data_IF_927170138183
#
_entry.id   IF_927170138183
#
_cell.length_a   1.000
_cell.length_b   1.000
_cell.length_c   1.000
_cell.angle_alpha   90.00
_cell.angle_beta   90.00
_cell.angle_gamma   90.00
#
_symmetry.space_group_name_H-M   'P 1'
#
loop_
_entity.id
_entity.type
_entity.pdbx_description
1 polymer ?
#
# COMPACT_ATOMS: atom_id res chain seq x y z
N UNK A 1 7.73 4.59 -31.70
CA UNK A 1 6.84 3.30 -32.35
C UNK A 1 5.91 3.25 -31.22
N UNK A 2 4.49 3.84 -30.97
CA UNK A 2 3.71 3.75 -30.28
C UNK A 2 3.17 2.04 -30.50
N UNK A 3 3.13 1.28 -29.95
CA UNK A 3 2.22 0.14 -29.36
C UNK A 3 1.23 0.29 -28.71
N UNK A 4 0.12 0.69 -29.21
CA UNK A 4 -1.01 0.56 -29.22
C UNK A 4 -2.20 -0.65 -28.86
N UNK A 5 -1.78 -0.98 -27.61
CA UNK A 5 -2.54 -1.76 -26.90
C UNK A 5 -3.84 -2.04 -27.39
N UNK A 6 -4.58 -3.36 -27.80
CA UNK A 6 -6.09 -3.44 -28.27
C UNK A 6 -6.68 -2.97 -27.16
N UNK A 7 -7.96 -2.39 -27.74
CA UNK A 7 -9.05 -1.77 -26.83
C UNK A 7 -10.01 -2.87 -27.07
N UNK A 8 -9.58 -4.04 -25.30
CA UNK A 8 -10.42 -4.65 -24.94
C UNK A 8 -11.52 -4.24 -24.63
N UNK A 9 -13.03 -4.29 -25.51
CA UNK A 9 -14.19 -4.18 -24.99
C UNK A 9 -15.00 -4.44 -23.89
N UNK A 10 -15.79 -3.23 -22.81
CA UNK A 10 -15.96 -3.99 -21.80
C UNK A 10 -17.48 -5.62 -21.56
N UNK A 11 -17.67 -5.76 -23.05
CA UNK A 11 -18.19 -6.73 -23.04
C UNK A 11 -17.49 -8.00 -22.68
N UNK A 12 -15.91 -8.38 -22.57
CA UNK A 12 -15.36 -9.07 -22.68
C UNK A 12 -14.28 -9.33 -21.01
N UNK A 13 -15.04 -8.28 -20.46
CA UNK A 13 -14.69 -8.21 -18.57
C UNK A 13 -15.26 -9.42 -18.02
N UNK A 14 -16.73 -9.83 -18.58
CA UNK A 14 -17.92 -10.17 -18.02
C UNK A 14 -17.43 -12.00 -17.40
N UNK A 15 -16.90 -11.98 -18.90
CA UNK A 15 -16.09 -13.41 -19.16
C UNK A 15 -14.99 -13.79 -18.27
N UNK A 16 -14.52 -12.77 -17.39
CA UNK A 16 -13.04 -13.05 -16.23
C UNK A 16 -13.60 -13.80 -15.60
N UNK A 17 -13.60 -15.32 -15.30
CA UNK A 17 -13.81 -16.63 -14.65
C UNK A 17 -12.63 -15.70 -13.16
N UNK A 18 -12.50 -15.32 -12.62
CA UNK A 18 -11.55 -15.41 -11.68
C UNK A 18 -11.81 -16.52 -10.75
N UNK A 19 -10.72 -17.39 -11.00
CA UNK A 19 -10.02 -18.72 -10.06
C UNK A 19 -10.12 -18.00 -8.58
N UNK A 20 -11.01 -18.32 -7.71
CA UNK A 20 -10.99 -18.63 -6.56
C UNK A 20 -9.30 -18.36 -5.68
N UNK A 21 -9.29 -18.34 -4.61
CA UNK A 21 -7.67 -17.70 -4.20
C UNK A 21 -7.23 -19.25 -4.23
N UNK A 22 -8.08 -20.56 -3.41
CA UNK A 22 -7.74 -21.21 -3.76
C UNK A 22 -6.68 -22.21 -4.54
N UNK A 23 -7.01 -21.93 -5.84
CA UNK A 23 -5.82 -22.34 -6.71
C UNK A 23 -4.38 -21.47 -6.78
N UNK A 24 -4.17 -20.58 -6.18
CA UNK A 24 -2.64 -20.33 -5.79
C UNK A 24 -2.30 -20.83 -4.67
N UNK A 25 -1.25 -21.67 -4.47
CA UNK A 25 -0.66 -21.86 -3.55
C UNK A 25 0.35 -20.47 -2.67
N UNK A 26 0.10 -20.04 -1.82
CA UNK A 26 0.78 -19.13 -1.20
C UNK A 26 1.61 -19.47 -0.14
N UNK A 27 2.74 -20.00 0.18
CA UNK A 27 3.73 -20.17 0.46
C UNK A 27 3.37 -19.16 2.18
N UNK A 28 2.94 -19.35 3.06
CA UNK A 28 2.67 -19.49 4.20
C UNK A 28 3.92 -19.67 5.37
N UNK A 29 4.26 -20.65 5.53
CA UNK A 29 5.20 -21.27 5.87
C UNK A 29 7.11 -21.15 5.98
N UNK A 30 7.04 -20.02 5.21
CA UNK A 30 8.38 -19.83 4.50
C UNK A 30 9.29 -19.17 5.91
N UNK A 31 9.98 -19.52 6.52
CA UNK A 31 11.05 -18.90 7.41
C UNK A 31 11.70 -18.37 6.63
N UNK A 32 11.81 -16.71 7.43
CA UNK A 32 12.49 -15.63 6.46
C UNK A 32 13.61 -15.21 7.86
N UNK A 33 14.74 -14.89 7.41
CA UNK A 33 15.64 -14.45 8.26
C UNK A 33 15.41 -12.71 8.44
N UNK A 34 15.78 -12.77 9.95
CA UNK A 34 15.52 -11.49 10.03
C UNK A 34 16.90 -10.87 10.81
N UNK A 35 17.27 -9.96 10.33
CA UNK A 35 18.64 -9.51 10.57
C UNK A 35 18.73 -8.24 11.83
N UNK A 36 19.28 -8.46 12.63
CA UNK A 36 19.15 -7.60 14.23
C UNK A 36 20.20 -6.31 13.45
N UNK A 37 19.58 -5.22 14.14
CA UNK A 37 20.26 -3.95 13.32
C UNK A 37 21.58 -3.51 14.65
N UNK A 38 21.65 -4.38 15.74
CA UNK A 38 22.21 -4.09 17.02
C UNK A 38 23.37 -5.13 17.14
N UNK A 39 23.31 -6.52 15.60
CA UNK A 39 24.39 -7.47 15.67
C UNK A 39 25.07 -6.75 14.29
N UNK A 40 26.22 -6.28 14.10
CA UNK A 40 26.89 -6.28 13.25
C UNK A 40 27.13 -7.15 12.07
N UNK A 41 27.34 -7.99 12.02
CA UNK A 41 27.32 -9.25 11.39
C UNK A 41 26.00 -9.67 10.73
N UNK A 42 25.07 -9.76 11.84
CA UNK A 42 23.41 -10.20 11.10
C UNK A 42 23.18 -8.78 10.02
N UNK A 43 23.55 -7.61 10.74
CA UNK A 43 23.19 -6.23 10.29
C UNK A 43 23.76 -6.56 8.46
N UNK A 44 25.35 -6.66 8.60
CA UNK A 44 25.49 -7.22 6.81
C UNK A 44 25.53 -7.55 6.19
N UNK A 45 25.18 -9.26 7.20
CA UNK A 45 24.30 -9.96 5.90
C UNK A 45 22.65 -9.52 5.14
N UNK A 46 21.84 -8.99 6.32
CA UNK A 46 20.73 -8.09 5.80
C UNK A 46 20.69 -7.22 4.94
N UNK A 47 22.22 -6.41 4.90
CA UNK A 47 22.68 -5.67 3.74
C UNK A 47 22.70 -6.52 1.95
N UNK A 48 23.34 -7.47 2.13
CA UNK A 48 23.42 -8.33 1.45
C UNK A 48 22.53 -9.38 0.56
N UNK A 49 21.42 -9.39 1.54
CA UNK A 49 20.37 -10.44 0.74
C UNK A 49 19.43 -9.95 -0.06
N UNK A 50 18.81 -8.43 -0.45
CA UNK A 50 18.21 -8.29 -1.38
C UNK A 50 18.69 -8.41 -2.52
N UNK A 51 20.05 -9.08 -2.65
CA UNK A 51 20.94 -9.22 -4.03
C UNK A 51 20.42 -10.29 -4.80
N UNK A 52 20.60 -11.08 -3.63
CA UNK A 52 19.58 -12.56 -3.67
C UNK A 52 18.18 -12.82 -3.78
N UNK A 53 18.17 -12.16 -2.74
CA UNK A 53 16.20 -12.40 -2.72
C UNK A 53 14.97 -11.26 -3.35
N UNK A 54 16.13 -9.78 -3.55
CA UNK A 54 14.83 -9.09 -3.75
C UNK A 54 14.51 -8.22 -2.60
N UNK A 55 14.54 -8.67 -1.33
CA UNK A 55 14.21 -8.27 -0.05
C UNK A 55 14.98 -8.46 0.98
N UNK A 56 14.90 -7.62 2.41
CA UNK A 56 14.87 -8.12 3.60
C UNK A 56 14.61 -7.68 4.89
N UNK A 57 15.14 -8.41 5.78
CA UNK A 57 13.97 -8.13 7.13
C UNK A 57 15.27 -7.18 8.40
N UNK A 58 14.81 -6.45 8.70
CA UNK A 58 15.91 -5.84 9.70
C UNK A 58 14.94 -5.81 10.76
N UNK A 59 15.08 -6.13 12.22
CA UNK A 59 14.71 -6.48 13.40
C UNK A 59 15.16 -5.55 14.48
N UNK A 60 14.50 -5.63 16.05
CA UNK A 60 14.88 -4.13 16.72
C UNK A 60 15.23 -3.08 16.07
N UNK A 61 14.68 -2.67 15.03
CA UNK A 61 14.71 -1.28 14.51
C UNK A 61 14.38 0.01 16.15
N UNK A 62 13.10 -0.46 16.21
CA UNK A 62 12.37 0.13 17.42
C UNK A 62 12.10 -0.57 18.68
N UNK A 63 11.81 0.13 19.91
CA UNK A 63 11.34 -0.55 21.20
C UNK A 63 10.22 -0.77 21.18
N UNK A 64 9.49 -1.68 21.97
CA UNK A 64 8.04 -1.90 22.39
C UNK A 64 7.40 -0.23 22.57
N UNK A 65 7.88 0.51 23.11
CA UNK A 65 7.47 1.87 23.96
C UNK A 65 7.63 2.99 22.92
N UNK A 66 8.38 3.02 21.60
CA UNK A 66 8.13 3.49 20.32
C UNK A 66 6.80 2.66 19.45
N UNK A 67 6.59 2.15 19.45
CA UNK A 67 5.68 1.56 18.63
C UNK A 67 4.56 1.86 19.12
N UNK A 68 4.63 1.61 20.51
CA UNK A 68 3.28 2.13 21.45
C UNK A 68 2.95 3.24 21.42
N UNK A 69 4.38 4.19 21.63
CA UNK A 69 3.49 5.72 21.39
C UNK A 69 3.61 6.09 19.76
N UNK A 70 4.27 5.31 19.03
CA UNK A 70 3.51 5.89 17.11
C UNK A 70 2.10 5.23 17.13
N UNK A 71 1.48 4.25 17.59
CA UNK A 71 0.57 3.50 17.30
C UNK A 71 -0.76 4.55 17.98
N UNK A 72 -0.22 5.17 19.47
CA UNK A 72 -1.05 6.41 20.23
C UNK A 72 -1.07 7.65 19.33
N UNK A 73 -0.09 7.94 18.94
CA UNK A 73 -0.03 9.25 17.93
C UNK A 73 -0.96 9.21 16.29
N UNK A 74 -1.08 7.60 16.02
CA UNK A 74 -1.89 7.56 14.82
C UNK A 74 -3.46 7.85 15.58
N UNK A 75 -3.63 7.51 16.70
CA UNK A 75 -5.03 7.43 16.62
C UNK A 75 -5.45 8.78 17.36
N UNK A 76 -4.89 9.52 17.77
CA UNK A 76 -4.68 10.83 18.07
C UNK A 76 -5.20 11.53 16.99
N UNK A 77 -4.39 11.47 16.10
CA UNK A 77 -4.10 11.78 14.35
C UNK A 77 -5.79 11.79 13.87
N UNK A 78 -6.49 10.21 13.59
CA UNK A 78 -7.19 9.64 13.31
C UNK A 78 -8.64 10.22 14.00
N UNK A 79 -8.84 10.40 15.52
CA UNK A 79 -9.52 10.58 16.61
C UNK A 79 -9.68 12.30 16.12
N UNK A 80 -8.70 13.14 15.62
CA UNK A 80 -8.55 14.45 15.50
C UNK A 80 -9.29 14.73 14.23
N UNK A 81 -9.82 14.07 13.23
CA UNK A 81 -10.18 14.63 12.39
C UNK A 81 -11.40 14.90 12.29
N UNK A 82 -12.31 15.99 11.24
CA UNK A 82 -13.35 17.21 11.22
C UNK A 82 -14.48 14.74 11.02
N UNK A 83 -15.56 15.55 11.65
CA UNK A 83 -16.40 14.43 11.79
C UNK A 83 -16.71 13.82 9.93
N UNK A 84 -16.36 14.08 9.14
CA UNK A 84 -16.85 14.10 8.51
C UNK A 84 -16.01 12.53 7.87
N UNK A 85 -14.97 12.39 8.77
CA UNK A 85 -13.55 11.62 8.15
C UNK A 85 -13.41 10.34 10.25
N UNK A 86 -14.34 10.57 10.39
CA UNK A 86 -14.09 10.09 11.99
C UNK A 86 -14.03 9.10 11.87
N UNK A 87 -13.20 8.51 12.15
CA UNK A 87 -12.73 6.98 12.78
C UNK A 87 -12.71 6.48 13.79
N UNK A 88 -13.12 5.93 14.75
CA UNK A 88 -13.19 6.11 16.17
C UNK A 88 -12.51 4.77 16.33
N UNK A 89 -11.84 4.53 17.41
CA UNK A 89 -10.98 3.36 17.91
C UNK A 89 -11.76 2.34 18.49
N UNK A 90 -12.14 1.18 18.08
CA UNK A 90 -13.23 0.19 18.39
C UNK A 90 -14.15 0.34 17.55
N UNK A 91 -14.61 0.93 17.18
CA UNK A 91 -16.19 1.29 16.16
C UNK A 91 -16.01 0.58 14.90
N UNK A 92 -15.74 -0.63 14.25
CA UNK A 92 -15.53 -0.54 12.85
C UNK A 92 -16.89 -0.03 12.05
N UNK A 93 -17.74 -0.04 12.54
CA UNK A 93 -18.92 0.88 11.69
C UNK A 93 -18.79 2.65 11.47
N UNK A 94 -17.40 2.99 11.61
CA UNK A 94 -16.46 4.51 12.13
C UNK A 94 -15.12 4.00 10.95
N UNK A 95 -14.93 2.69 10.51
CA UNK A 95 -13.84 2.35 9.33
C UNK A 95 -14.76 2.40 8.05
N UNK A 96 -14.03 2.76 7.21
CA UNK A 96 -14.07 2.81 5.27
C UNK A 96 -14.06 1.33 5.20
N UNK A 97 -15.02 0.70 4.20
CA UNK A 97 -14.42 -0.66 3.56
C UNK A 97 -13.18 -0.79 2.85
N UNK A 98 -12.83 -1.95 2.97
CA UNK A 98 -11.04 -2.12 2.42
C UNK A 98 -11.23 -1.95 1.05
N UNK A 99 -10.46 -1.04 0.82
CA UNK A 99 -9.91 -0.93 -0.93
C UNK A 99 -8.93 -1.83 -1.04
N UNK A 100 -9.11 -2.98 -1.54
CA UNK A 100 -8.19 -3.96 -2.39
C UNK A 100 -7.88 -3.86 -3.95
N UNK A 101 -6.58 -4.02 -4.20
CA UNK A 101 -6.91 -3.95 -6.05
C UNK A 101 -6.70 -5.95 -6.26
N UNK A 102 -7.48 -6.42 -6.89
CA UNK A 102 -7.08 -7.66 -7.12
C UNK A 102 -6.51 -7.62 -8.57
N UNK A 103 -5.39 -8.86 -8.69
CA UNK A 103 -4.72 -9.03 -9.81
C UNK A 103 -5.42 -9.89 -10.46
N UNK A 104 -6.10 -9.79 -11.80
CA UNK A 104 -6.74 -10.97 -12.54
C UNK A 104 -5.83 -12.04 -13.00
N UNK A 105 -6.21 -13.45 -13.15
CA UNK A 105 -5.55 -14.73 -13.22
C UNK A 105 -5.54 -14.91 -14.35
N UNK A 106 -4.86 -13.94 -15.28
CA UNK A 106 -5.28 -14.17 -17.00
C UNK A 106 -3.77 -14.25 -17.14
N UNK A 107 -2.89 -14.06 -16.56
CA UNK A 107 -1.11 -13.66 -16.79
C UNK A 107 -0.77 -15.21 -16.49
N UNK A 108 -0.58 -15.97 -17.89
CA UNK A 108 0.06 -17.30 -17.84
C UNK A 108 2.10 -17.03 -16.62
N UNK A 109 2.29 -15.80 -17.02
CA UNK A 109 3.74 -15.49 -15.95
C UNK A 109 3.47 -15.43 -14.87
N UNK A 110 2.55 -14.94 -14.39
CA UNK A 110 1.82 -14.95 -12.64
C UNK A 110 2.28 -16.53 -11.84
N UNK A 111 1.53 -17.43 -13.34
CA UNK A 111 1.52 -18.97 -12.66
C UNK A 111 2.44 -19.61 -12.26
N UNK A 112 3.72 -19.18 -12.84
CA UNK A 112 4.84 -19.57 -12.76
C UNK A 112 5.93 -18.85 -11.72
N UNK A 113 5.28 -17.84 -10.88
CA UNK A 113 5.43 -17.31 -9.78
C UNK A 113 5.39 -18.13 -8.77
N UNK A 114 5.94 -17.99 -7.45
CA UNK A 114 5.84 -18.78 -6.13
C UNK A 114 5.46 -17.61 -5.38
N UNK A 115 4.39 -16.96 -4.99
CA UNK A 115 4.37 -16.16 -3.90
C UNK A 115 4.73 -16.29 -2.40
N UNK A 116 5.47 -15.32 -1.73
CA UNK A 116 5.59 -15.75 -0.43
C UNK A 116 5.32 -14.72 0.19
N UNK A 117 4.21 -15.62 1.75
CA UNK A 117 3.52 -14.40 2.46
C UNK A 117 4.79 -13.84 3.34
N UNK A 118 5.69 -12.53 3.22
CA UNK A 118 6.13 -11.97 4.59
C UNK A 118 5.95 -11.64 5.96
N UNK A 119 5.97 -12.58 6.73
CA UNK A 119 5.54 -12.57 8.02
C UNK A 119 6.17 -11.56 8.95
N UNK A 120 5.58 -10.44 9.04
CA UNK A 120 6.64 -9.44 9.79
C UNK A 120 5.93 -9.06 11.27
N UNK A 121 6.69 -8.59 12.68
CA UNK A 121 6.93 -8.23 13.88
C UNK A 121 6.75 -6.55 14.01
N UNK A 122 5.85 -6.34 14.47
CA UNK A 122 5.86 -4.64 15.17
C UNK A 122 7.20 -4.77 15.44
N UNK A 123 8.04 -3.68 14.88
CA UNK A 123 9.35 -3.26 15.35
C UNK A 123 10.15 -3.87 13.99
N UNK A 124 9.66 -4.58 12.96
CA UNK A 124 10.73 -4.82 11.64
C UNK A 124 10.56 -3.60 10.73
N UNK A 125 11.72 -3.67 10.23
CA UNK A 125 12.00 -2.81 9.01
C UNK A 125 11.90 -3.87 7.79
N UNK A 126 11.44 -3.65 6.78
CA UNK A 126 11.51 -4.39 5.53
C UNK A 126 11.58 -3.36 4.41
N UNK A 127 12.96 -4.00 3.68
CA UNK A 127 13.28 -2.65 2.93
C UNK A 127 13.53 -3.87 1.45
N UNK A 128 12.91 -3.76 -0.04
CA UNK A 128 12.67 -4.57 -1.22
C UNK A 128 13.78 -3.62 -2.31
N UNK A 129 13.94 -4.47 -3.12
CA UNK A 129 14.51 -3.60 -4.20
C UNK A 129 13.12 -3.56 -5.23
N UNK A 130 13.52 -1.78 -6.05
CA UNK A 130 12.26 -1.48 -6.66
C UNK A 130 11.67 -2.74 -7.90
N UNK A 131 12.53 -3.50 -7.96
CA UNK A 131 12.47 -4.04 -9.48
C UNK A 131 11.14 -5.31 -8.33
N UNK A 132 11.10 -5.75 -7.77
CA UNK A 132 10.55 -6.58 -6.83
C UNK A 132 9.18 -6.15 -7.15
N UNK A 133 8.13 -7.28 -7.44
CA UNK A 133 7.02 -7.54 -7.65
C UNK A 133 6.25 -7.65 -6.27
N UNK A 134 5.51 -6.90 -5.79
CA UNK A 134 4.86 -6.57 -4.28
C UNK A 134 3.12 -6.47 -4.38
N UNK A 135 2.56 -6.68 -3.43
CA UNK A 135 1.49 -6.59 -3.04
C UNK A 135 1.17 -6.82 -1.53
N UNK A 136 0.02 -6.18 -0.83
CA UNK A 136 -0.28 -5.52 -0.09
C UNK A 136 -1.61 -7.45 0.14
N UNK A 137 -1.18 -8.11 1.50
CA UNK A 137 -2.72 -9.07 1.17
C UNK A 137 -3.75 -8.68 2.73
N UNK A 138 -4.93 -8.95 2.38
CA UNK A 138 -5.71 -9.02 3.47
C UNK A 138 -4.87 -9.07 4.89
N UNK A 139 -5.26 -8.85 6.03
CA UNK A 139 -4.97 -9.13 7.53
C UNK A 139 -5.56 -10.89 7.43
N UNK A 140 -5.02 -11.91 7.82
CA UNK A 140 -5.23 -12.88 8.27
C UNK A 140 -6.11 -12.99 9.81
N UNK A 141 -6.94 -12.38 9.90
CA UNK A 141 -8.12 -12.67 11.28
C UNK A 141 -8.76 -14.43 11.13
N UNK A 142 -8.28 -14.17 12.67
CA UNK A 142 -9.14 -15.40 13.17
C UNK A 142 -10.22 -14.91 13.73
N UNK A 143 -11.80 -14.57 12.50
CA UNK A 143 -12.73 -14.44 13.10
C UNK A 143 -13.87 -14.95 14.19
N UNK A 144 -13.17 -16.01 15.20
CA UNK A 144 -13.69 -16.93 15.91
C UNK A 144 -13.57 -16.32 17.67
N UNK A 145 -12.26 -15.42 17.47
CA UNK A 145 -11.85 -15.32 18.73
C UNK A 145 -12.22 -14.17 19.64
N UNK A 146 -12.11 -13.19 18.80
CA UNK A 146 -12.74 -11.50 19.45
C UNK A 146 -14.17 -10.67 18.70
N UNK A 147 -14.97 -10.19 19.85
CA UNK A 147 -16.04 -9.11 19.09
C UNK A 147 -15.03 -7.98 19.55
N UNK A 148 -14.16 -7.77 19.33
CA UNK A 148 -13.59 -6.32 19.59
C UNK A 148 -12.72 -5.93 18.17
N UNK A 149 -13.34 -5.15 17.87
CA UNK A 149 -12.01 -4.64 16.53
C UNK A 149 -10.53 -3.95 17.40
N UNK A 150 -9.76 -4.87 16.85
CA UNK A 150 -8.22 -4.23 17.23
C UNK A 150 -7.91 -3.75 15.45
N UNK A 151 -6.70 -3.22 15.97
CA UNK A 151 -5.89 -2.39 14.96
C UNK A 151 -5.28 -4.07 14.76
N UNK A 152 -5.64 -4.38 13.24
CA UNK A 152 -4.77 -5.81 12.67
C UNK A 152 -3.67 -5.10 12.12
N UNK A 153 -3.07 -4.21 11.80
CA UNK A 153 -1.70 -3.47 11.41
C UNK A 153 -1.95 -2.49 10.56
N UNK A 154 -1.14 -2.00 10.97
CA UNK A 154 0.02 -0.19 10.83
C UNK A 154 1.29 -0.48 9.89
N UNK A 155 1.44 0.22 8.76
CA UNK A 155 2.81 0.38 7.94
C UNK A 155 3.02 1.52 7.87
N UNK A 156 4.50 2.10 8.09
CA UNK A 156 4.89 3.31 7.89
C UNK A 156 5.86 3.11 6.48
N UNK A 157 5.19 3.96 5.64
CA UNK A 157 5.83 3.55 4.51
C UNK A 157 6.70 4.22 4.03
N UNK A 158 8.22 4.04 3.79
CA UNK A 158 9.54 5.33 3.95
C UNK A 158 10.09 5.27 2.52
N UNK A 159 10.18 5.83 1.43
CA UNK A 159 10.60 5.52 -0.07
C UNK A 159 12.04 6.24 0.33
N UNK A 160 12.95 5.71 -0.21
CA UNK A 160 14.24 6.23 -0.15
C UNK A 160 14.77 6.39 -1.90
N UNK A 161 15.28 7.51 -2.10
CA UNK A 161 15.85 7.88 -3.07
C UNK A 161 17.19 8.12 -2.76
N UNK A 162 18.27 7.99 -4.06
CA UNK A 162 19.44 8.13 -4.43
C UNK A 162 19.85 9.60 -4.29
N UNK A 163 20.35 10.77 -3.59
CA UNK A 163 20.51 11.91 -3.32
C UNK A 163 21.39 12.30 -5.35
N UNK A 164 21.70 11.48 -5.93
CA UNK A 164 22.32 11.44 -6.92
C UNK A 164 21.15 11.48 -8.10
N UNK A 165 20.00 11.19 -7.77
CA UNK A 165 18.67 11.45 -8.80
C UNK A 165 18.10 12.68 -8.01
N UNK A 166 18.80 13.57 -7.52
CA UNK A 166 17.81 15.21 -7.24
C UNK A 166 18.32 15.45 -7.94
N UNK A 167 17.37 16.23 -8.80
CA UNK A 167 17.44 17.47 -9.98
C UNK A 167 16.75 19.26 -9.69
N UNK A 168 17.28 19.76 -9.40
CA UNK A 168 17.20 20.77 -8.92
C UNK A 168 16.20 21.41 -10.35
N UNK A 169 14.62 22.32 -9.51
CA UNK A 169 13.96 22.55 -10.61
C UNK A 169 14.15 24.02 -10.47
N UNK A 170 15.11 24.99 -11.20
CA UNK A 170 15.24 26.71 -10.81
C UNK A 170 13.70 27.36 -10.35
N UNK A 171 12.88 26.57 -10.84
CA UNK A 171 11.82 27.78 -10.59
C UNK A 171 10.93 27.17 -9.34
N UNK A 172 11.44 26.49 -8.37
CA UNK A 172 10.84 25.91 -7.06
C UNK A 172 11.90 25.94 -6.26
N UNK A 173 13.16 25.35 -6.22
CA UNK A 173 14.33 25.20 -5.52
C UNK A 173 15.77 24.94 -6.23
N UNK A 174 16.21 25.36 -6.17
CA UNK A 174 17.43 26.00 -6.87
C UNK A 174 18.72 24.51 -6.10
N UNK A 175 18.46 24.05 -4.91
CA UNK A 175 19.41 22.96 -4.27
C UNK A 175 18.82 22.08 -3.34
N UNK A 176 19.52 21.13 -2.59
CA UNK A 176 18.93 19.99 -1.91
C UNK A 176 18.58 20.97 -0.39
N UNK A 177 18.89 21.75 0.02
CA UNK A 177 18.47 22.58 1.18
C UNK A 177 17.04 23.54 0.93
N UNK A 178 16.81 24.08 0.45
CA UNK A 178 15.52 24.86 -0.27
C UNK A 178 14.92 23.56 -0.70
N UNK A 179 14.79 22.34 -1.22
CA UNK A 179 14.14 21.62 -1.48
C UNK A 179 13.87 21.07 -0.43
N UNK A 180 14.51 20.49 1.39
CA UNK A 180 14.39 19.91 2.41
C UNK A 180 13.76 21.22 3.04
N UNK A 181 13.42 21.86 3.12
CA UNK A 181 13.54 23.21 3.68
C UNK A 181 11.32 23.53 3.15
N UNK A 182 11.55 23.34 2.20
CA UNK A 182 10.12 23.18 1.28
C UNK A 182 9.29 21.80 1.68
N UNK A 183 10.09 20.66 2.30
CA UNK A 183 9.17 19.61 2.25
C UNK A 183 8.97 19.88 3.81
N UNK A 184 9.98 20.22 4.75
CA UNK A 184 9.12 20.52 5.73
C UNK A 184 7.88 21.30 6.30
N UNK A 185 7.82 22.60 5.58
CA UNK A 185 6.96 23.35 5.30
C UNK A 185 5.53 23.16 5.20
N UNK A 186 5.85 21.61 3.74
CA UNK A 186 4.49 21.25 3.58
C UNK A 186 3.71 20.14 4.49
N UNK A 187 5.05 19.47 4.85
CA UNK A 187 4.44 18.56 6.47
C UNK A 187 3.54 19.20 7.36
N UNK A 188 4.07 20.75 7.80
CA UNK A 188 3.28 21.49 9.05
C UNK A 188 2.17 22.16 8.21
N UNK A 189 1.79 22.62 6.47
CA UNK A 189 1.12 22.75 5.91
C UNK A 189 -0.10 21.31 5.58
N UNK A 190 0.09 20.42 6.10
CA UNK A 190 -0.36 18.99 5.79
C UNK A 190 -1.19 19.13 4.53
N UNK A 191 0.02 19.71 3.59
CA UNK A 191 0.28 19.35 2.07
C UNK A 191 0.28 18.03 1.28
N UNK A 192 -0.23 17.45 0.75
CA UNK A 192 -0.05 16.50 -0.28
C UNK A 192 0.34 16.45 -1.38
N UNK A 193 1.57 15.79 -2.01
CA UNK A 193 1.76 15.96 -3.37
C UNK A 193 2.23 14.17 -4.33
N UNK A 194 2.65 14.27 -5.38
CA UNK A 194 2.58 12.89 -5.96
C UNK A 194 3.62 12.13 -5.05
N UNK A 195 3.63 11.20 -5.67
CA UNK A 195 3.94 9.66 -5.16
C UNK A 195 5.65 9.98 -5.11
N UNK A 196 6.09 10.85 -6.01
CA UNK A 196 7.63 10.78 -6.55
C UNK A 196 8.37 11.71 -4.90
N UNK A 197 9.28 11.13 -4.12
CA UNK A 197 9.87 11.45 -2.62
C UNK A 197 10.76 12.59 -3.41
N UNK A 198 11.47 13.04 -4.93
CA UNK A 198 12.25 13.79 -5.21
C UNK A 198 11.86 15.04 -6.41
N UNK A 199 10.22 14.84 -6.44
CA UNK A 199 9.17 15.61 -7.54
C UNK A 199 8.38 16.20 -6.33
N UNK A 200 8.15 17.44 -7.25
CA UNK A 200 6.68 18.63 -6.83
C UNK A 200 6.31 19.01 -7.84
N UNK A 201 5.35 17.75 -8.46
CA UNK A 201 4.27 18.50 -9.44
C UNK A 201 2.53 18.47 -8.65
N UNK A 202 2.42 19.69 -7.83
CA UNK A 202 1.02 19.89 -7.47
C UNK A 202 0.26 19.48 -7.99
N UNK A 203 -0.23 18.16 -7.54
CA UNK A 203 -1.62 17.45 -8.11
C UNK A 203 -2.70 18.75 -8.18
N UNK A 204 -2.92 19.51 -8.64
CA UNK A 204 -3.19 20.84 -9.00
C UNK A 204 -3.99 21.44 -8.69
N UNK A 205 -3.79 22.63 -7.35
CA UNK A 205 -4.52 23.81 -6.57
C UNK A 205 -5.87 24.09 -7.51
N UNK A 206 -6.19 23.65 -8.53
CA UNK A 206 -7.73 23.80 -8.90
C UNK A 206 -8.53 22.45 -8.96
N UNK A 207 -7.87 21.60 -7.92
CA UNK A 207 -8.99 20.24 -7.60
C UNK A 207 -9.30 20.24 -6.04
N UNK A 208 -9.00 20.78 -5.28
CA UNK A 208 -9.64 21.41 -3.78
C UNK A 208 -10.68 21.92 -4.03
N UNK A 209 -11.79 22.00 -4.89
CA UNK A 209 -13.09 22.62 -5.00
C UNK A 209 -13.66 21.78 -6.19
N UNK A 210 -13.20 20.91 -6.82
CA UNK A 210 -13.98 20.29 -7.75
C UNK A 210 -13.88 18.36 -7.16
N UNK A 211 -15.43 18.31 -6.66
CA UNK A 211 -15.64 17.14 -5.96
C UNK A 211 -15.42 15.84 -7.44
N UNK A 212 -14.48 16.26 -8.93
CA UNK A 212 -13.86 15.30 -9.64
C UNK A 212 -13.11 15.26 -10.05
N UNK A 213 -12.04 15.51 -8.85
CA UNK A 213 -10.48 14.99 -9.07
C UNK A 213 -10.47 13.68 -8.79
N UNK A 214 -11.63 12.77 -8.98
CA UNK A 214 -11.38 11.26 -9.57
C UNK A 214 -10.22 10.71 -10.22
N UNK A 215 -9.45 10.36 -9.71
CA UNK A 215 -8.19 9.34 -10.83
C UNK A 215 -8.75 8.89 -11.92
N UNK A 216 -8.84 9.26 -13.15
CA UNK A 216 -9.25 8.71 -14.53
C UNK A 216 -8.36 7.52 -14.82
N UNK A 217 -9.02 6.75 -13.99
CA UNK A 217 -8.47 5.12 -15.09
C UNK A 217 -9.24 5.49 -15.70
N UNK A 218 -8.22 4.52 -16.80
CA UNK A 218 -8.95 4.09 -18.16
C UNK A 218 -9.76 2.82 -17.66
N UNK A 219 -10.41 2.12 -19.03
CA UNK A 219 -11.52 1.32 -18.56
C UNK A 219 -10.57 0.05 -18.00
N UNK A 220 -9.37 -0.38 -18.19
CA UNK A 220 -8.66 -1.20 -17.91
C UNK A 220 -7.91 -1.22 -16.90
N UNK A 221 -7.60 0.13 -15.73
CA UNK A 221 -7.52 0.34 -14.52
C UNK A 221 -8.37 0.28 -14.10
N UNK A 222 -9.66 0.87 -14.22
CA UNK A 222 -11.11 0.06 -13.49
C UNK A 222 -11.67 -1.22 -13.43
N UNK A 223 -11.38 -1.67 -14.31
CA UNK A 223 -11.63 -3.38 -14.26
C UNK A 223 -10.25 -4.45 -13.38
N UNK A 224 -9.50 -3.82 -13.12
CA UNK A 224 -8.12 -4.32 -11.80
C UNK A 224 -8.71 -3.84 -10.84
N UNK A 225 -9.40 -2.84 -10.29
CA UNK A 225 -10.11 -2.46 -9.27
C UNK A 225 -11.17 -3.14 -9.18
N UNK A 226 -10.95 -4.42 -8.42
CA UNK A 226 -12.29 -5.53 -7.95
C UNK A 226 -12.90 -5.51 -6.49
N UNK A 227 -13.48 -5.06 -6.20
CA UNK A 227 -14.17 -4.41 -4.67
C UNK A 227 -15.18 -3.30 -5.03
N UNK A 228 -16.56 -4.06 -5.60
CA UNK A 228 -17.87 -3.21 -5.33
C UNK A 228 -18.13 -3.40 -3.88
N UNK A 229 -19.17 -2.53 -3.47
CA UNK A 229 -19.88 -2.30 -2.13
C UNK A 229 -20.48 -3.36 -2.40
N UNK A 230 -20.60 -4.67 -1.76
CA UNK A 230 -21.99 -5.19 -1.61
C UNK A 230 -22.82 -4.69 -0.93
N UNK A 231 -23.69 -3.91 -0.95
CA UNK A 231 -24.92 -3.44 -0.53
C UNK A 231 -25.37 -4.63 0.59
N UNK A 232 -25.73 -4.62 1.65
CA UNK A 232 -25.99 -6.06 2.53
C UNK A 232 -27.90 -5.75 1.60
N UNK A 233 -28.08 -6.98 0.85
CA UNK A 233 -28.87 -6.93 0.01
C UNK A 233 -30.48 -6.82 0.37
N UNK A 234 -31.34 -5.60 -0.73
CA UNK A 234 -33.03 -6.33 0.07
C UNK A 234 -33.58 -6.70 -1.53
N UNK A 235 -33.51 -7.98 -1.69
CA UNK A 235 -34.56 -8.21 -2.77
C UNK A 235 -34.83 -8.53 -4.59
N UNK A 236 -34.77 -9.85 -3.95
CA UNK A 236 -35.59 -10.40 -5.34
C UNK A 236 -34.81 -9.82 -7.04
N UNK A 237 -34.13 -10.88 -8.00
CA UNK A 237 -34.66 -10.95 -9.31
C UNK A 237 -34.39 -12.23 -9.46
N UNK A 238 -35.76 -12.62 -9.92
CA UNK A 238 -35.99 -14.13 -10.61
C UNK A 238 -35.38 -13.87 -11.66
N UNK A 239 -34.27 -14.65 -12.52
CA UNK A 239 -34.16 -14.68 -13.90
C UNK A 239 -34.96 -16.16 -14.49
N UNK A 240 -36.09 -15.21 -15.57
CA UNK A 240 -36.80 -16.63 -16.65
C UNK A 240 -36.11 -16.49 -17.39
N UNK A 241 -35.43 -17.42 -18.21
CA UNK A 241 -34.42 -17.85 -19.08
C UNK A 241 -35.08 -16.95 -20.73
#
# INVERSE_FOLDING_TARGET
MDQIYPSTSLNQIDELKFKNLEDVSIDVDVIYPRFSVHNIEEFQQGIEHPNEHGYAIFSNIVTNDEVNHSVNLLWKYLESLPKSYHIQRNTLETWDEPCYIRVPNQYSSLEKLHPRLIKCKADDFIVWVCRSIHCNTPAIVNKEENNQSELLRIISYICMSPLSMFVPKIDQYKNLEEFCQLREQFVRDRVTYTHSPLEFDVVSQGLLHDEKSILKLNAFQHSLIIGTHIEPGNGTTEIDF
#
